data_IF_584590943741
#
_entry.id   IF_584590943741
#
_cell.length_a   1.000
_cell.length_b   1.000
_cell.length_c   1.000
_cell.angle_alpha   90.00
_cell.angle_beta   90.00
_cell.angle_gamma   90.00
#
_symmetry.space_group_name_H-M   'P 1'
#
loop_
_entity.id
_entity.type
_entity.pdbx_description
1 polymer ?
#
# COMPACT_ATOMS: atom_id res chain seq x y z
N UNK A 1 -56.82 -7.23 -16.74
CA UNK A 1 -55.17 -6.11 -17.07
C UNK A 1 -55.17 -6.61 -17.71
N UNK A 2 -54.23 -6.10 -18.67
CA UNK A 2 -53.56 -7.10 -20.37
C UNK A 2 -52.18 -7.74 -20.00
N UNK A 3 -52.28 -9.00 -20.12
CA UNK A 3 -51.07 -9.90 -19.95
C UNK A 3 -50.34 -9.48 -21.24
N UNK A 4 -50.92 -8.97 -22.29
CA UNK A 4 -49.93 -8.53 -23.94
C UNK A 4 -49.13 -7.94 -23.49
N UNK A 5 -49.97 -7.14 -22.54
CA UNK A 5 -49.05 -5.13 -22.13
C UNK A 5 -47.72 -5.39 -21.03
N UNK A 6 -48.07 -6.36 -19.98
CA UNK A 6 -47.17 -6.44 -19.80
C UNK A 6 -46.26 -7.84 -20.36
N UNK A 7 -46.21 -8.25 -21.21
CA UNK A 7 -44.96 -8.90 -22.28
C UNK A 7 -44.26 -8.01 -22.92
N UNK A 8 -44.52 -7.12 -23.41
CA UNK A 8 -44.32 -6.20 -23.97
C UNK A 8 -43.81 -5.53 -23.91
N UNK A 9 -44.04 -4.64 -21.99
CA UNK A 9 -42.74 -3.86 -22.00
C UNK A 9 -42.08 -4.52 -20.72
N UNK A 10 -41.80 -5.91 -20.22
CA UNK A 10 -40.95 -7.07 -20.23
C UNK A 10 -39.92 -7.17 -21.65
N UNK A 11 -40.32 -7.36 -22.81
CA UNK A 11 -39.18 -7.42 -23.62
C UNK A 11 -38.25 -6.54 -24.43
N UNK A 12 -39.35 -4.97 -24.10
CA UNK A 12 -38.62 -3.56 -24.06
C UNK A 12 -37.40 -3.25 -23.14
N UNK A 13 -37.89 -3.96 -21.73
CA UNK A 13 -36.80 -3.92 -20.71
C UNK A 13 -35.36 -4.71 -21.17
N UNK A 14 -35.74 -5.79 -21.13
CA UNK A 14 -34.65 -7.36 -21.95
C UNK A 14 -33.89 -6.80 -23.42
N UNK A 15 -34.70 -5.84 -24.11
CA UNK A 15 -33.56 -4.83 -24.95
C UNK A 15 -32.84 -4.13 -24.59
N UNK A 16 -33.40 -3.39 -23.91
CA UNK A 16 -32.73 -2.19 -23.07
C UNK A 16 -31.41 -2.55 -22.04
N UNK A 17 -30.78 -4.05 -21.70
CA UNK A 17 -30.22 -4.42 -20.78
C UNK A 17 -29.24 -4.72 -21.64
N UNK A 18 -28.27 -4.10 -22.22
CA UNK A 18 -27.02 -4.32 -23.41
C UNK A 18 -26.63 -5.77 -22.44
N UNK A 19 -25.91 -6.65 -23.15
CA UNK A 19 -26.00 -7.96 -22.17
C UNK A 19 -24.30 -7.71 -21.92
N UNK A 20 -24.07 -7.28 -20.95
CA UNK A 20 -22.73 -6.88 -20.00
C UNK A 20 -22.08 -8.60 -20.20
N UNK A 21 -21.22 -8.87 -20.47
CA UNK A 21 -20.57 -9.87 -20.96
C UNK A 21 -19.76 -10.66 -19.73
N UNK A 22 -21.35 -11.11 -19.31
CA UNK A 22 -21.16 -11.89 -17.94
C UNK A 22 -20.01 -13.40 -17.54
N UNK A 23 -19.86 -13.90 -19.06
CA UNK A 23 -18.69 -14.86 -19.57
C UNK A 23 -17.33 -14.11 -19.09
N UNK A 24 -16.60 -13.46 -19.61
CA UNK A 24 -15.33 -12.38 -18.78
C UNK A 24 -15.45 -12.26 -17.84
N UNK A 25 -16.64 -11.64 -16.97
CA UNK A 25 -16.64 -11.78 -15.17
C UNK A 25 -16.67 -12.38 -14.89
N UNK A 26 -17.58 -13.77 -15.11
CA UNK A 26 -17.50 -15.56 -14.86
C UNK A 26 -16.10 -16.10 -14.81
N UNK A 27 -15.91 -15.82 -16.24
CA UNK A 27 -14.30 -16.61 -16.66
C UNK A 27 -13.36 -16.27 -15.65
N UNK A 28 -13.12 -14.68 -15.32
CA UNK A 28 -12.37 -13.99 -14.29
C UNK A 28 -12.18 -14.20 -13.21
N UNK A 29 -13.59 -14.63 -12.65
CA UNK A 29 -13.78 -14.78 -11.33
C UNK A 29 -12.90 -16.07 -11.06
N UNK A 30 -13.86 -17.22 -12.32
CA UNK A 30 -13.40 -18.66 -12.16
C UNK A 30 -11.88 -19.25 -12.19
N UNK A 31 -10.91 -17.85 -12.93
CA UNK A 31 -9.26 -18.01 -12.63
C UNK A 31 -9.07 -17.75 -11.14
N UNK A 32 -9.63 -16.28 -10.85
CA UNK A 32 -9.02 -16.23 -8.97
C UNK A 32 -9.06 -17.18 -8.76
N UNK A 33 -10.43 -17.79 -8.27
CA UNK A 33 -10.90 -18.89 -7.43
C UNK A 33 -10.17 -20.25 -7.68
N UNK A 34 -9.73 -20.30 -9.05
CA UNK A 34 -8.81 -21.73 -9.56
C UNK A 34 -6.90 -21.54 -8.86
N UNK A 35 -6.85 -20.07 -8.99
CA UNK A 35 -5.20 -19.85 -8.44
C UNK A 35 -5.73 -19.79 -7.19
N UNK A 36 -6.28 -19.10 -6.61
CA UNK A 36 -6.74 -19.66 -5.14
C UNK A 36 -6.57 -20.87 -4.42
N UNK A 37 -7.31 -21.73 -4.88
CA UNK A 37 -7.29 -23.02 -4.87
C UNK A 37 -6.20 -23.94 -5.44
N UNK A 38 -5.03 -23.67 -6.13
CA UNK A 38 -4.17 -24.06 -6.71
C UNK A 38 -3.09 -23.95 -5.38
N UNK A 39 -3.16 -22.46 -5.05
CA UNK A 39 -2.37 -21.76 -3.69
C UNK A 39 -2.16 -23.25 -2.64
N UNK A 40 -3.97 -23.05 -2.06
CA UNK A 40 -4.19 -23.21 -0.91
C UNK A 40 -3.32 -25.42 -1.02
N UNK A 41 -3.98 -25.67 -2.67
CA UNK A 41 -3.66 -27.49 -3.05
C UNK A 41 -1.72 -28.16 -2.40
N UNK A 42 -1.49 -26.65 -3.00
CA UNK A 42 0.18 -26.98 -3.19
C UNK A 42 0.94 -26.90 -1.87
N UNK A 43 -0.19 -25.80 -0.76
CA UNK A 43 1.07 -25.86 0.22
C UNK A 43 0.10 -27.33 1.48
N UNK A 44 -1.07 -27.90 0.80
CA UNK A 44 -1.58 -29.12 1.83
C UNK A 44 0.01 -30.09 1.21
N UNK A 45 -0.11 -30.30 0.01
CA UNK A 45 0.59 -31.42 -0.76
C UNK A 45 2.29 -31.35 -0.53
N UNK A 46 2.90 -29.91 -0.12
CA UNK A 46 4.39 -29.96 0.35
C UNK A 46 4.37 -30.37 2.03
N UNK A 47 3.54 -30.31 2.74
CA UNK A 47 3.37 -30.51 4.34
C UNK A 47 3.12 -32.09 4.12
N UNK A 48 2.29 -32.44 3.33
CA UNK A 48 2.20 -34.28 3.55
C UNK A 48 3.84 -34.89 2.64
N UNK A 49 4.10 -34.18 1.90
CA UNK A 49 5.85 -34.45 1.08
C UNK A 49 6.47 -34.91 1.92
N UNK A 50 6.71 -33.77 3.17
CA UNK A 50 7.26 -33.10 4.33
C UNK A 50 7.34 -34.60 5.02
N UNK A 51 5.98 -35.04 5.24
CA UNK A 51 5.58 -36.30 6.55
C UNK A 51 6.09 -37.10 5.92
N UNK A 52 6.28 -37.63 4.81
CA UNK A 52 6.28 -39.12 4.12
C UNK A 52 7.93 -39.48 4.12
N UNK A 53 8.42 -38.10 3.80
CA UNK A 53 10.19 -38.65 3.67
C UNK A 53 10.74 -38.02 5.05
N UNK A 54 10.50 -37.70 5.98
CA UNK A 54 11.00 -37.44 7.48
C UNK A 54 10.97 -38.85 8.13
N UNK A 55 10.04 -39.79 7.65
CA UNK A 55 10.16 -41.30 8.01
C UNK A 55 10.87 -42.21 7.59
N UNK A 56 11.85 -41.97 6.61
CA UNK A 56 12.71 -43.14 5.80
C UNK A 56 14.33 -42.67 6.23
N UNK A 57 14.37 -41.88 6.93
CA UNK A 57 15.75 -41.10 7.27
C UNK A 57 15.77 -42.06 8.75
N UNK A 58 14.96 -41.93 9.34
CA UNK A 58 15.46 -42.57 10.66
C UNK A 58 15.35 -44.26 10.98
N UNK A 59 16.28 -44.63 9.56
CA UNK A 59 16.86 -46.39 9.85
C UNK A 59 17.88 -46.52 8.82
N UNK A 60 18.66 -45.30 8.61
CA UNK A 60 20.66 -45.44 8.51
C UNK A 60 20.81 -45.45 9.50
N UNK A 61 22.03 -46.59 9.62
CA UNK A 61 23.28 -46.74 10.77
C UNK A 61 23.74 -45.74 10.56
N UNK A 62 24.33 -44.88 11.67
CA UNK A 62 25.79 -43.77 11.56
C UNK A 62 26.67 -44.54 11.28
N UNK A 63 27.61 -44.33 10.59
CA UNK A 63 28.94 -44.69 10.58
C UNK A 63 29.33 -43.40 11.25
N UNK A 64 30.02 -43.80 12.73
CA UNK A 64 31.22 -43.30 13.29
C UNK A 64 32.34 -42.95 12.88
N UNK A 65 32.30 -41.65 11.97
CA UNK A 65 33.79 -40.85 12.18
C UNK A 65 33.98 -39.99 12.91
N UNK A 66 35.53 -40.14 12.73
CA UNK A 66 36.56 -38.90 13.94
C UNK A 66 35.98 -37.83 14.15
N UNK A 67 35.54 -37.25 15.25
CA UNK A 67 34.96 -36.07 15.54
C UNK A 67 36.31 -34.62 15.49
N UNK A 68 36.00 -33.56 14.87
CA UNK A 68 36.99 -32.48 14.04
C UNK A 68 37.46 -31.75 15.55
N UNK A 69 38.61 -31.62 15.61
CA UNK A 69 39.49 -31.07 16.93
C UNK A 69 39.15 -29.32 17.14
N UNK A 70 38.74 -28.87 17.78
CA UNK A 70 38.29 -27.32 17.99
C UNK A 70 39.79 -26.81 18.02
N UNK A 71 39.04 -25.60 16.69
CA UNK A 71 40.50 -24.57 16.69
C UNK A 71 40.42 -23.60 17.94
N UNK A 72 42.00 -23.22 18.31
CA UNK A 72 42.19 -22.26 19.53
C UNK A 72 42.30 -20.86 18.90
N UNK A 73 41.23 -20.21 19.23
CA UNK A 73 40.84 -18.93 19.41
C UNK A 73 42.62 -18.02 19.82
N UNK A 74 42.61 -16.82 19.01
CA UNK A 74 43.86 -15.94 20.05
C UNK A 74 42.90 -15.06 20.40
N UNK A 75 44.01 -15.15 21.94
CA UNK A 75 43.59 -13.71 22.40
C UNK A 75 44.11 -12.63 22.69
N UNK A 76 43.18 -11.45 22.50
CA UNK A 76 43.87 -10.30 21.98
C UNK A 76 43.86 -9.14 23.34
N UNK A 77 44.90 -9.21 23.59
CA UNK A 77 45.43 -8.43 25.03
C UNK A 77 44.75 -6.89 24.82
N UNK A 78 43.78 -6.73 25.78
CA UNK A 78 43.64 -5.19 25.63
C UNK A 78 44.28 -4.06 26.30
N UNK A 79 44.58 -3.18 26.05
CA UNK A 79 45.86 -2.04 26.52
C UNK A 79 44.82 -1.10 27.27
N UNK A 80 44.86 -0.29 28.41
CA UNK A 80 43.99 0.60 29.53
C UNK A 80 44.43 1.39 28.40
N UNK A 81 43.12 2.47 28.15
CA UNK A 81 42.77 3.96 27.95
C UNK A 81 43.01 4.57 29.41
N UNK A 82 43.80 6.11 29.26
CA UNK A 82 44.08 6.50 30.09
C UNK A 82 42.72 7.46 30.42
N UNK A 83 42.62 7.57 32.09
CA UNK A 83 41.27 8.69 32.33
C UNK A 83 41.26 9.75 32.22
N UNK A 84 40.30 10.84 31.73
CA UNK A 84 40.14 12.00 32.05
C UNK A 84 40.40 12.59 33.10
N UNK A 85 41.23 13.75 33.41
CA UNK A 85 40.99 14.78 34.84
C UNK A 85 39.50 15.59 34.87
N UNK A 86 39.13 15.41 36.17
CA UNK A 86 37.76 16.00 36.63
C UNK A 86 38.17 17.41 36.56
N UNK A 87 37.38 18.29 35.81
CA UNK A 87 37.41 19.66 35.72
C UNK A 87 36.27 20.27 36.53
N UNK A 88 36.67 21.58 37.55
CA UNK A 88 36.07 21.73 38.99
C UNK A 88 34.62 22.78 38.46
N UNK A 89 33.55 23.03 39.00
CA UNK A 89 32.65 23.86 38.04
C UNK A 89 32.84 24.75 38.05
N UNK A 90 32.45 26.27 37.88
CA UNK A 90 33.14 27.41 38.11
C UNK A 90 31.40 27.71 37.52
N UNK A 91 30.68 28.35 39.07
CA UNK A 91 29.81 29.18 39.08
C UNK A 91 29.60 30.36 38.15
N UNK A 92 28.96 30.51 37.18
CA UNK A 92 29.01 31.71 36.65
C UNK A 92 26.94 31.76 36.44
N UNK A 93 26.92 32.95 37.33
CA UNK A 93 25.50 33.68 36.80
C UNK A 93 24.15 33.53 35.87
N UNK A 94 23.51 33.25 35.85
CA UNK A 94 22.19 33.27 34.44
C UNK A 94 21.90 34.68 34.29
N UNK A 95 21.71 34.80 33.41
CA UNK A 95 21.12 36.27 32.86
C UNK A 95 19.60 36.04 32.56
N UNK A 96 18.70 36.57 33.17
CA UNK A 96 17.11 36.52 32.81
C UNK A 96 16.88 36.07 31.48
N UNK A 97 16.16 35.06 31.08
CA UNK A 97 16.11 34.61 29.68
C UNK A 97 14.69 36.22 29.11
N UNK A 98 15.43 36.74 28.45
CA UNK A 98 14.42 37.96 26.73
C UNK A 98 13.35 36.70 26.52
N UNK A 99 12.10 36.51 27.14
CA UNK A 99 11.26 35.62 25.98
C UNK A 99 11.53 35.44 24.35
N UNK A 100 12.38 35.02 24.02
CA UNK A 100 12.39 35.00 22.42
C UNK A 100 11.16 34.76 21.59
N UNK A 101 10.22 35.96 21.27
CA UNK A 101 9.47 35.27 20.49
C UNK A 101 9.88 34.41 19.17
N UNK A 102 9.83 33.13 19.64
CA UNK A 102 9.67 32.27 18.44
C UNK A 102 9.31 32.83 17.02
N UNK A 103 10.47 32.52 15.97
CA UNK A 103 9.52 32.92 14.55
C UNK A 103 8.95 31.56 14.41
N UNK A 104 7.63 31.91 14.16
CA UNK A 104 6.60 30.59 13.86
C UNK A 104 7.17 29.89 12.62
N UNK A 105 7.70 28.69 12.90
CA UNK A 105 8.63 27.89 11.96
C UNK A 105 7.26 27.65 11.12
N UNK A 106 7.67 27.15 9.45
CA UNK A 106 6.47 27.34 8.23
C UNK A 106 5.18 25.72 8.76
N UNK A 107 3.83 27.03 8.67
CA UNK A 107 2.44 25.82 9.24
C UNK A 107 2.42 25.13 8.41
N UNK A 108 2.69 23.53 8.23
CA UNK A 108 2.39 22.33 7.57
C UNK A 108 0.92 22.74 6.90
N UNK A 109 1.06 22.40 5.68
CA UNK A 109 -0.49 22.48 5.09
C UNK A 109 -0.31 21.65 4.20
N UNK A 110 -1.69 21.28 3.76
CA UNK A 110 -2.19 19.95 3.22
C UNK A 110 -1.48 20.53 1.47
N UNK A 111 -1.19 19.49 0.98
CA UNK A 111 -0.11 19.50 -0.42
C UNK A 111 -1.54 19.05 -0.99
N UNK A 112 -0.81 18.56 -2.42
CA UNK A 112 -1.81 18.58 -3.40
C UNK A 112 -2.58 16.99 -3.66
N UNK A 113 -3.67 16.74 -3.21
CA UNK A 113 -4.93 15.76 -3.35
C UNK A 113 -4.82 15.27 -4.54
N UNK A 114 -4.87 14.17 -4.61
CA UNK A 114 -4.90 13.34 -5.96
C UNK A 114 -6.72 12.50 -6.02
N UNK A 115 -6.98 12.64 -7.07
CA UNK A 115 -9.00 11.83 -6.85
C UNK A 115 -8.90 10.98 -8.15
N UNK A 116 -9.81 10.06 -7.62
CA UNK A 116 -10.30 8.98 -8.99
C UNK A 116 -11.35 8.56 -8.57
N UNK A 117 -11.94 8.09 -9.71
CA UNK A 117 -13.42 7.63 -9.34
C UNK A 117 -13.56 6.68 -7.91
N UNK A 118 -14.84 6.47 -7.27
CA UNK A 118 -14.64 5.48 -6.35
C UNK A 118 -15.28 3.96 -6.75
N UNK A 119 -15.08 2.97 -6.43
CA UNK A 119 -14.91 1.80 -6.67
C UNK A 119 -16.35 1.18 -7.71
N UNK A 120 -17.67 1.75 -6.89
CA UNK A 120 -18.86 1.83 -7.41
C UNK A 120 -18.95 2.50 -8.77
N UNK A 121 -18.21 3.25 -9.57
CA UNK A 121 -18.16 4.03 -10.40
C UNK A 121 -18.40 2.70 -11.57
N UNK A 122 -19.80 2.58 -12.18
CA UNK A 122 -19.64 1.71 -13.34
C UNK A 122 -19.40 2.55 -14.78
N UNK A 123 -18.31 2.18 -15.12
CA UNK A 123 -18.61 2.41 -17.23
C UNK A 123 -17.70 1.98 -17.64
N UNK A 124 -18.18 1.89 -19.24
CA UNK A 124 -17.06 1.42 -20.09
C UNK A 124 -16.05 2.87 -20.42
N UNK A 125 -14.47 2.87 -20.60
CA UNK A 125 -13.94 3.51 -21.24
C UNK A 125 -13.25 4.50 -20.25
N UNK A 126 -12.07 5.32 -20.75
CA UNK A 126 -11.07 6.22 -19.71
C UNK A 126 -12.16 7.04 -18.90
N UNK A 127 -11.66 7.25 -17.65
CA UNK A 127 -12.10 8.25 -16.85
C UNK A 127 -10.99 9.46 -16.27
N UNK A 128 -11.43 10.61 -16.40
CA UNK A 128 -10.81 11.51 -15.72
C UNK A 128 -10.53 11.72 -14.11
N UNK A 129 -8.76 11.81 -14.15
CA UNK A 129 -8.28 11.67 -12.94
C UNK A 129 -8.54 13.41 -12.55
N UNK A 130 -7.99 13.94 -10.92
CA UNK A 130 -8.64 15.50 -10.85
C UNK A 130 -6.87 15.66 -9.63
N UNK A 131 -6.88 17.12 -9.16
CA UNK A 131 -6.17 17.12 -8.51
C UNK A 131 -6.85 18.26 -7.52
N UNK A 132 -6.78 18.16 -6.41
CA UNK A 132 -7.08 19.78 -5.54
C UNK A 132 -5.96 20.08 -3.94
N UNK A 133 -5.46 21.47 -4.08
CA UNK A 133 -4.81 21.78 -3.31
C UNK A 133 -6.22 22.94 -2.51
N UNK A 134 -6.00 22.76 -1.24
CA UNK A 134 -6.42 24.09 -0.50
C UNK A 134 -6.54 25.39 -0.59
N UNK A 135 -7.42 26.06 -0.95
CA UNK A 135 -7.26 27.36 -1.46
C UNK A 135 -7.27 27.85 -2.68
N UNK A 136 -7.95 26.42 -3.84
CA UNK A 136 -8.00 26.50 -4.99
C UNK A 136 -9.19 25.88 -5.55
N UNK A 137 -9.76 25.76 -6.95
CA UNK A 137 -10.52 25.23 -7.84
C UNK A 137 -9.77 23.79 -7.85
N UNK A 138 -10.10 22.63 -7.96
CA UNK A 138 -10.10 21.84 -8.74
C UNK A 138 -9.70 21.50 -10.36
N UNK A 139 -8.84 20.92 -10.20
CA UNK A 139 -8.38 20.93 -11.81
C UNK A 139 -8.21 19.18 -12.15
N UNK A 140 -8.21 19.30 -13.27
CA UNK A 140 -8.44 18.30 -14.60
C UNK A 140 -7.33 17.62 -14.85
N UNK A 141 -7.07 15.93 -14.80
CA UNK A 141 -5.90 15.53 -14.99
C UNK A 141 -5.92 14.72 -16.27
N UNK A 142 -5.13 13.71 -16.68
CA UNK A 142 -5.19 12.48 -17.41
C UNK A 142 -6.24 11.71 -17.39
N UNK A 143 -6.74 11.33 -18.36
CA UNK A 143 -7.66 10.41 -18.87
C UNK A 143 -6.81 8.77 -18.17
N UNK A 144 -7.50 8.13 -17.89
CA UNK A 144 -7.19 6.68 -17.50
C UNK A 144 -8.33 5.45 -17.78
N UNK A 145 -8.25 4.51 -17.96
CA UNK A 145 -8.89 3.13 -17.88
C UNK A 145 -9.85 3.34 -16.50
N UNK A 146 -11.05 3.06 -16.70
CA UNK A 146 -11.69 2.99 -15.88
C UNK A 146 -10.98 1.91 -14.77
N UNK A 147 -11.02 0.56 -14.92
CA UNK A 147 -10.37 -0.24 -14.08
C UNK A 147 -9.25 0.19 -13.30
N UNK A 148 -8.28 0.95 -14.15
CA UNK A 148 -6.57 0.99 -13.70
C UNK A 148 -7.03 2.37 -12.66
N UNK A 149 -8.12 3.62 -12.93
CA UNK A 149 -8.69 4.17 -11.99
C UNK A 149 -8.60 4.22 -10.98
N UNK A 150 -9.50 2.87 -10.80
CA UNK A 150 -10.37 2.24 -9.55
C UNK A 150 -9.10 1.45 -8.90
N UNK A 151 -8.45 0.23 -9.45
CA UNK A 151 -8.05 -0.54 -9.04
C UNK A 151 -6.47 -0.46 -8.48
N UNK A 152 -5.38 0.38 -9.26
CA UNK A 152 -3.99 0.84 -9.30
C UNK A 152 -3.72 1.82 -10.15
N UNK A 153 -4.07 2.74 -10.41
CA UNK A 153 -3.82 3.95 -10.74
C UNK A 153 -3.02 4.50 -9.55
N UNK A 154 -1.57 5.03 -9.69
CA UNK A 154 -1.30 5.58 -8.39
C UNK A 154 -0.32 6.95 -9.06
N UNK A 155 -0.87 8.01 -7.97
CA UNK A 155 0.17 9.33 -8.07
C UNK A 155 1.79 9.37 -7.70
N UNK A 156 3.20 10.29 -8.62
CA UNK A 156 4.24 9.76 -7.91
C UNK A 156 4.18 10.67 -6.84
N UNK A 157 5.48 10.65 -5.97
CA UNK A 157 5.41 11.49 -4.76
C UNK A 157 5.82 12.95 -5.52
N UNK A 158 6.62 13.23 -6.10
CA UNK A 158 6.64 14.72 -6.81
C UNK A 158 4.80 15.45 -7.60
N UNK A 159 3.80 14.56 -7.89
CA UNK A 159 2.96 14.64 -7.93
C UNK A 159 2.80 15.19 -9.43
N UNK A 160 3.79 14.68 -10.17
CA UNK A 160 4.01 15.04 -11.96
C UNK A 160 3.55 13.95 -12.69
N UNK A 161 3.60 12.91 -12.43
CA UNK A 161 3.30 11.77 -12.79
C UNK A 161 2.10 10.60 -12.33
N UNK A 162 1.43 9.93 -13.32
CA UNK A 162 0.95 8.35 -12.72
C UNK A 162 0.79 7.20 -13.31
N UNK A 163 0.98 6.74 -12.38
CA UNK A 163 1.49 4.88 -13.14
C UNK A 163 0.06 4.01 -12.97
N UNK A 164 -0.10 3.41 -13.81
CA UNK A 164 -0.79 2.23 -14.05
C UNK A 164 -0.36 0.64 -14.37
N UNK A 165 -1.21 -0.20 -14.31
CA UNK A 165 -1.34 -1.67 -15.03
C UNK A 165 -2.94 -1.68 -15.86
N UNK A 166 -2.22 -2.32 -17.13
CA UNK A 166 -3.92 -2.10 -17.92
C UNK A 166 -3.93 -3.59 -17.91
N UNK A 167 -5.28 -3.87 -18.40
CA UNK A 167 -6.02 -5.37 -18.60
C UNK A 167 -4.93 -6.26 -19.27
N UNK A 168 -3.91 -5.71 -20.29
CA UNK A 168 -2.95 -6.80 -20.72
C UNK A 168 -1.91 -6.59 -20.43
N UNK A 169 -1.43 -6.36 -18.62
CA UNK A 169 -0.34 -6.56 -17.73
C UNK A 169 0.54 -5.31 -18.12
N UNK A 170 0.55 -4.58 -19.12
CA UNK A 170 1.55 -3.69 -19.32
C UNK A 170 1.57 -2.43 -17.91
N UNK A 171 3.15 -2.17 -17.60
CA UNK A 171 2.91 -1.20 -17.13
C UNK A 171 3.00 0.25 -17.61
N UNK A 172 1.89 1.51 -17.33
CA UNK A 172 2.17 2.67 -18.19
C UNK A 172 2.06 3.49 -17.22
N UNK A 173 3.05 4.66 -17.39
CA UNK A 173 3.43 6.19 -17.10
C UNK A 173 3.08 7.39 -18.04
N UNK A 174 2.34 8.25 -17.39
CA UNK A 174 2.68 9.25 -18.46
C UNK A 174 2.27 10.38 -17.51
N UNK A 175 2.99 11.56 -17.71
CA UNK A 175 2.57 13.59 -16.90
C UNK A 175 0.84 13.22 -16.50
N UNK A 176 1.16 13.91 -15.44
CA UNK A 176 -0.41 13.81 -15.11
C UNK A 176 -1.30 15.12 -16.04
N UNK A 177 -0.68 15.79 -16.79
CA UNK A 177 -1.42 16.34 -18.07
C UNK A 177 -1.81 15.34 -19.35
N UNK A 178 -1.23 14.32 -19.11
CA UNK A 178 -1.14 13.19 -20.04
C UNK A 178 -0.46 13.17 -21.04
N UNK A 179 0.80 14.33 -21.11
CA UNK A 179 2.09 13.99 -21.77
C UNK A 179 3.23 13.31 -21.33
N UNK A 180 4.18 12.79 -22.23
CA UNK A 180 5.11 12.30 -21.93
C UNK A 180 5.01 10.25 -21.50
N UNK A 181 3.87 10.50 -22.24
CA UNK A 181 3.02 8.79 -22.30
C UNK A 181 3.94 7.88 -22.36
N UNK A 182 4.65 6.91 -21.69
CA UNK A 182 5.41 5.51 -21.75
C UNK A 182 4.72 4.13 -21.45
N UNK A 183 4.82 3.24 -22.26
CA UNK A 183 4.44 1.46 -22.00
C UNK A 183 5.30 0.85 -21.46
N UNK A 184 6.07 0.40 -20.19
CA UNK A 184 6.89 -1.05 -20.10
C UNK A 184 6.27 -2.20 -20.15
N UNK A 185 6.63 -2.79 -21.29
CA UNK A 185 5.58 -4.12 -21.86
C UNK A 185 6.37 -5.21 -20.83
N UNK A 186 5.44 -6.20 -20.33
CA UNK A 186 6.45 -7.10 -19.60
C UNK A 186 5.08 -7.69 -18.81
N UNK A 187 5.61 -9.08 -18.66
CA UNK A 187 4.53 -10.23 -17.98
C UNK A 187 3.86 -9.41 -16.30
N UNK A 188 3.39 -8.49 -16.38
CA UNK A 188 2.73 -8.52 -14.89
C UNK A 188 2.01 -9.06 -14.05
N UNK A 189 1.45 -8.83 -13.23
CA UNK A 189 0.52 -9.60 -12.03
C UNK A 189 -0.26 -9.18 -13.00
N UNK A 190 -1.85 -9.39 -12.49
CA UNK A 190 -3.01 -9.01 -12.69
C UNK A 190 -3.56 -7.72 -11.77
N UNK A 191 -3.29 -6.84 -12.30
CA UNK A 191 -3.80 -5.17 -11.97
C UNK A 191 -5.03 -5.41 -11.28
N UNK A 192 -5.59 -6.44 -10.84
CA UNK A 192 -6.75 -6.63 -9.33
C UNK A 192 -5.61 -6.80 -7.99
N UNK A 193 -4.39 -7.57 -8.63
CA UNK A 193 -3.77 -8.04 -6.96
C UNK A 193 -2.54 -6.66 -7.13
N UNK A 194 -2.18 -6.59 -7.95
CA UNK A 194 -0.58 -5.45 -7.51
C UNK A 194 -1.48 -3.76 -7.91
N UNK A 195 -1.30 -3.45 -7.34
CA UNK A 195 -0.63 -1.47 -7.86
C UNK A 195 0.34 -1.35 -7.61
N UNK A 196 0.77 -0.44 -8.97
CA UNK A 196 2.32 -0.16 -8.61
C UNK A 196 2.15 0.65 -7.99
N UNK A 197 3.60 0.86 -6.97
CA UNK A 197 4.19 1.43 -6.56
C UNK A 197 5.27 2.24 -5.97
N UNK A 198 5.47 3.78 -6.64
CA UNK A 198 6.26 4.80 -6.55
C UNK A 198 7.44 4.50 -5.33
N UNK A 199 8.32 4.65 -6.33
CA UNK A 199 9.80 4.63 -5.28
C UNK A 199 9.91 6.63 -4.94
N UNK A 200 10.22 6.75 -3.66
CA UNK A 200 10.47 8.24 -3.09
C UNK A 200 11.27 9.49 -4.02
N UNK A 201 12.08 8.46 -5.19
CA UNK A 201 12.54 9.38 -6.07
C UNK A 201 11.70 9.80 -7.10
N UNK A 202 10.14 8.95 -7.16
CA UNK A 202 10.19 9.64 -8.69
C UNK A 202 9.98 8.71 -9.78
N UNK A 203 11.81 8.45 -10.08
CA UNK A 203 12.09 7.63 -10.97
C UNK A 203 12.35 6.32 -11.54
N UNK A 204 11.52 5.43 -10.33
CA UNK A 204 11.14 4.38 -10.45
C UNK A 204 9.95 3.71 -9.89
N UNK A 205 9.04 2.78 -10.50
CA UNK A 205 7.97 2.21 -10.01
C UNK A 205 8.43 0.37 -9.70
N UNK A 206 7.92 -0.07 -8.58
CA UNK A 206 7.82 -1.18 -8.10
C UNK A 206 6.80 -1.81 -8.25
N UNK A 207 6.92 -3.23 -9.25
CA UNK A 207 5.82 -3.87 -9.96
C UNK A 207 5.87 -5.65 -9.88
N UNK A 208 5.19 -6.34 -9.84
CA UNK A 208 4.89 -7.72 -9.56
C UNK A 208 4.73 -8.05 -11.27
N UNK A 209 6.39 -9.33 -11.41
CA UNK A 209 6.11 -10.17 -12.73
C UNK A 209 6.15 -10.91 -12.41
N UNK A 210 5.02 -11.63 -13.89
CA UNK A 210 5.21 -13.27 -13.90
C UNK A 210 6.44 -13.36 -14.74
N UNK A 211 7.44 -14.50 -13.85
CA UNK A 211 8.50 -15.45 -14.43
C UNK A 211 8.26 -16.89 -15.05
N UNK A 212 7.00 -16.95 -14.57
CA UNK A 212 6.99 -18.60 -15.13
C UNK A 212 5.26 -18.96 -15.15
N UNK A 213 4.36 -19.56 -16.15
CA UNK A 213 3.05 -19.83 -15.77
C UNK A 213 2.43 -20.72 -15.39
N UNK A 214 3.60 -22.15 -16.01
CA UNK A 214 3.24 -23.29 -15.69
C UNK A 214 4.56 -23.87 -14.88
N UNK A 215 4.36 -25.10 -14.18
CA UNK A 215 3.04 -26.03 -13.76
C UNK A 215 2.36 -25.41 -12.59
N UNK A 216 2.99 -23.77 -12.00
CA UNK A 216 1.88 -22.83 -11.33
C UNK A 216 2.76 -21.51 -11.63
N UNK A 217 1.93 -20.82 -11.39
CA UNK A 217 2.35 -19.30 -11.69
C UNK A 217 3.68 -18.61 -10.49
N UNK A 218 4.76 -18.32 -11.28
CA UNK A 218 6.33 -18.18 -10.28
C UNK A 218 6.03 -16.31 -10.61
N UNK A 219 5.69 -15.58 -9.59
CA UNK A 219 6.04 -14.03 -9.43
C UNK A 219 7.12 -13.68 -8.81
N UNK A 220 7.75 -12.30 -9.29
CA UNK A 220 8.58 -11.69 -8.96
C UNK A 220 8.76 -10.44 -8.34
N UNK A 221 8.61 -9.60 -7.03
CA UNK A 221 8.73 -8.23 -7.15
C UNK A 221 9.87 -7.68 -7.70
N UNK A 222 9.88 -6.24 -8.21
CA UNK A 222 10.62 -6.10 -8.41
C UNK A 222 10.57 -4.22 -9.02
N UNK A 223 12.04 -3.56 -8.91
CA UNK A 223 11.68 -1.72 -9.30
C UNK A 223 12.14 -2.05 -10.60
N UNK A 224 11.05 -1.41 -11.89
CA UNK A 224 10.85 -0.53 -13.27
C UNK A 224 11.98 0.71 -13.10
N UNK A 225 13.09 0.89 -13.65
CA UNK A 225 14.08 2.16 -13.41
C UNK A 225 13.11 2.60 -14.70
N UNK A 226 12.57 3.88 -14.41
CA UNK A 226 11.63 4.76 -16.11
C UNK A 226 12.56 4.93 -16.96
N UNK A 227 13.69 5.62 -16.81
CA UNK A 227 14.95 5.89 -17.66
C UNK A 227 15.35 4.97 -18.37
N UNK A 228 15.16 3.91 -18.13
CA UNK A 228 15.89 2.26 -19.08
C UNK A 228 14.81 1.29 -19.47
N UNK A 229 13.82 1.64 -18.78
CA UNK A 229 12.77 0.09 -18.68
C UNK A 229 13.34 -1.07 -17.30
N UNK A 230 14.63 -0.75 -17.34
CA UNK A 230 15.46 -1.92 -16.57
C UNK A 230 14.36 -2.81 -15.28
N UNK A 231 13.83 -3.91 -15.51
CA UNK A 231 13.42 -4.44 -13.78
C UNK A 231 14.57 -4.76 -13.15
N UNK A 232 14.71 -4.74 -11.97
CA UNK A 232 15.77 -5.15 -10.97
C UNK A 232 15.07 -5.77 -9.54
N UNK A 233 14.78 -7.32 -9.57
CA UNK A 233 14.76 -8.06 -8.81
C UNK A 233 14.01 -7.18 -7.24
N UNK A 234 13.69 -7.48 -6.37
CA UNK A 234 13.64 -6.68 -4.76
C UNK A 234 13.40 -8.26 -3.92
N UNK A 235 14.19 -9.25 -3.06
CA UNK A 235 14.19 -10.38 -2.18
C UNK A 235 13.02 -10.93 -2.77
N UNK A 236 12.67 -11.86 -1.81
CA UNK A 236 11.81 -12.91 -2.14
C UNK A 236 10.17 -12.47 -1.51
N UNK A 237 9.94 -11.54 -1.54
CA UNK A 237 8.46 -10.81 -1.28
C UNK A 237 7.78 -11.43 -1.73
N UNK A 238 6.44 -11.21 -1.43
CA UNK A 238 4.78 -11.80 -1.55
C UNK A 238 3.97 -11.14 -0.40
N UNK A 239 2.51 -10.88 -1.66
CA UNK A 239 1.68 -9.90 -0.94
C UNK A 239 1.33 -9.02 -2.52
N UNK A 240 0.01 -8.29 -1.98
CA UNK A 240 -0.29 -7.63 -3.39
C UNK A 240 -0.21 -5.75 -2.77
N UNK A 241 0.14 -4.94 -3.48
CA UNK A 241 -0.04 -3.60 -3.38
C UNK A 241 1.23 -3.19 -2.54
N UNK A 242 2.19 -2.86 -2.81
CA UNK A 242 3.67 -3.08 -2.19
C UNK A 242 3.59 -1.47 -1.81
N UNK A 243 4.19 -1.26 -1.09
CA UNK A 243 4.15 0.58 -0.42
C UNK A 243 5.31 0.97 0.20
N UNK A 244 5.87 2.12 -0.42
CA UNK A 244 7.61 2.71 0.23
C UNK A 244 6.80 3.57 1.26
N UNK A 245 7.83 3.90 2.12
CA UNK A 245 7.90 4.90 2.97
C UNK A 245 8.75 5.97 2.28
N UNK A 246 8.61 7.40 2.32
CA UNK A 246 8.75 8.51 1.71
C UNK A 246 10.62 8.59 1.67
N UNK A 247 11.09 8.34 3.25
CA UNK A 247 12.59 8.03 3.40
C UNK A 247 13.69 7.07 2.31
N UNK A 248 12.71 6.04 1.67
CA UNK A 248 12.83 5.15 0.70
C UNK A 248 13.57 3.97 1.60
N UNK A 249 13.40 3.53 3.26
CA UNK A 249 14.19 2.78 3.87
C UNK A 249 13.24 1.77 3.98
N UNK A 250 12.26 1.49 4.36
CA UNK A 250 10.51 0.65 4.60
C UNK A 250 10.22 0.91 3.41
N UNK A 251 9.35 -0.92 2.81
CA UNK A 251 9.20 -1.16 2.05
C UNK A 251 7.52 -1.76 3.17
N UNK A 252 6.32 -1.85 2.94
CA UNK A 252 5.05 -2.33 3.22
C UNK A 252 4.22 -3.18 2.59
N UNK A 253 4.61 -4.26 2.32
CA UNK A 253 3.37 -5.27 1.95
C UNK A 253 2.20 -6.00 2.81
N UNK A 254 1.08 -5.63 2.00
CA UNK A 254 -0.36 -6.04 2.36
C UNK A 254 0.00 -7.36 2.10
N UNK A 255 -0.64 -9.03 3.15
CA UNK A 255 -0.93 -9.57 2.85
C UNK A 255 -2.37 -10.24 2.63
N UNK A 256 -3.29 -10.04 2.21
CA UNK A 256 -4.74 -9.78 1.95
C UNK A 256 -5.17 -11.88 2.42
N UNK A 257 -4.36 -12.95 2.25
CA UNK A 257 -4.66 -14.24 2.58
C UNK A 257 -4.65 -14.36 4.02
N UNK A 258 -3.62 -13.45 4.50
CA UNK A 258 -3.46 -13.91 6.09
C UNK A 258 -3.70 -12.79 7.00
N UNK A 259 -3.94 -11.72 6.32
CA UNK A 259 -4.83 -10.18 7.09
C UNK A 259 -3.21 -9.28 7.70
N UNK A 260 -2.23 -10.06 7.13
CA UNK A 260 -0.53 -9.37 7.87
C UNK A 260 -0.65 -8.03 7.01
N UNK A 261 0.69 -7.19 7.54
CA UNK A 261 0.86 -6.58 6.99
C UNK A 261 2.55 -6.84 7.12
N UNK A 262 3.39 -7.04 6.47
CA UNK A 262 4.81 -7.27 6.40
C UNK A 262 5.50 -6.24 6.23
N UNK A 263 6.84 -5.68 6.83
CA UNK A 263 7.30 -4.01 6.80
C UNK A 263 9.15 -4.61 6.35
N UNK A 264 9.61 -4.17 5.42
CA UNK A 264 11.19 -4.86 5.17
C UNK A 264 11.61 -3.69 4.60
N UNK A 265 13.14 -3.74 4.92
CA UNK A 265 14.10 -3.00 4.31
C UNK A 265 13.91 -2.83 2.31
N UNK A 266 14.41 -1.73 2.10
CA UNK A 266 14.27 -1.06 0.56
C UNK A 266 15.01 -2.11 -0.48
N UNK A 267 15.68 -3.28 0.48
CA UNK A 267 16.00 -4.94 -0.30
C UNK A 267 15.04 -5.84 -0.33
N UNK A 268 13.57 -5.38 0.13
CA UNK A 268 13.28 -6.63 0.92
C UNK A 268 13.42 -7.62 1.59
N UNK A 269 14.57 -7.45 2.18
CA UNK A 269 15.23 -7.91 3.67
C UNK A 269 14.64 -7.31 5.04
N UNK A 270 15.03 -8.39 6.21
CA UNK A 270 14.84 -7.83 7.46
C UNK A 270 13.10 -7.79 7.75
N UNK A 271 12.43 -8.61 7.35
CA UNK A 271 10.98 -8.34 7.28
C UNK A 271 10.16 -8.63 8.86
N UNK A 272 9.67 -7.98 9.04
CA UNK A 272 8.33 -7.74 10.22
C UNK A 272 7.29 -7.47 10.05
N UNK A 273 6.69 -8.51 10.43
CA UNK A 273 4.94 -8.04 10.49
C UNK A 273 4.89 -6.96 11.82
N UNK A 274 3.60 -6.87 11.39
CA UNK A 274 2.89 -5.82 12.24
C UNK A 274 2.36 -6.61 13.59
N UNK A 275 2.91 -6.24 14.63
CA UNK A 275 2.22 -7.06 15.77
C UNK A 275 0.70 -6.72 15.78
N UNK A 276 0.03 -7.94 16.51
CA UNK A 276 -1.64 -7.75 16.74
C UNK A 276 -2.18 -7.52 15.36
N UNK A 277 -1.85 -7.83 14.35
CA UNK A 277 -2.66 -7.76 12.81
C UNK A 277 -2.47 -8.75 11.96
N UNK A 278 -3.23 -9.88 11.61
CA UNK A 278 -3.34 -10.93 11.09
C UNK A 278 -3.28 -12.47 11.31
N UNK A 279 -3.26 -13.37 10.95
CA UNK A 279 -3.26 -14.55 10.97
C UNK A 279 -3.95 -15.30 12.36
N UNK A 280 -3.82 -15.21 13.92
CA UNK A 280 -4.72 -15.17 14.40
C UNK A 280 -4.95 -14.33 15.64
N UNK A 281 -4.88 -13.21 14.84
CA UNK A 281 -5.15 -11.53 16.00
C UNK A 281 -6.41 -11.73 15.54
N UNK A 282 -7.50 -10.71 16.54
CA UNK A 282 -8.71 -10.45 16.40
C UNK A 282 -9.04 -9.61 15.25
N UNK A 283 -7.97 -8.98 14.18
CA UNK A 283 -7.88 -7.82 13.57
C UNK A 283 -7.13 -8.21 12.64
N UNK A 284 -7.49 -7.88 11.22
CA UNK A 284 -6.95 -7.87 10.00
C UNK A 284 -7.14 -6.44 8.93
N UNK A 285 -6.01 -6.87 8.13
CA UNK A 285 -6.29 -5.85 6.83
C UNK A 285 -6.41 -6.70 5.34
N UNK A 286 -6.88 -5.72 4.59
CA UNK A 286 -7.09 -6.63 3.56
C UNK A 286 -5.50 -5.83 2.51
N UNK A 287 -5.41 -4.47 2.56
CA UNK A 287 -4.26 -3.50 2.07
C UNK A 287 -3.56 -2.17 3.14
N UNK A 288 -3.31 -1.14 2.69
CA UNK A 288 -1.86 -0.53 3.34
C UNK A 288 -2.81 1.12 2.05
N UNK A 289 -3.24 1.46 2.88
CA UNK A 289 -3.60 2.99 2.15
C UNK A 289 -2.30 4.13 2.17
N UNK A 290 -1.37 4.21 2.98
CA UNK A 290 -0.92 5.07 3.40
C UNK A 290 0.56 4.31 4.11
N UNK A 291 1.53 4.79 3.94
CA UNK A 291 2.96 4.34 5.19
C UNK A 291 3.32 6.36 5.31
N UNK A 292 3.80 6.23 6.65
CA UNK A 292 4.72 7.62 7.22
C UNK A 292 5.86 7.39 6.61
N UNK A 293 6.68 8.93 6.25
CA UNK A 293 7.62 8.89 6.36
C UNK A 293 8.64 7.70 6.57
N UNK A 294 8.70 7.70 7.91
CA UNK A 294 10.06 6.75 8.02
C UNK A 294 9.26 5.01 8.79
N UNK A 295 7.99 4.92 7.81
CA UNK A 295 7.30 3.68 7.70
C UNK A 295 6.83 3.20 10.12
N UNK A 296 6.75 4.51 10.64
CA UNK A 296 6.49 3.97 11.68
C UNK A 296 4.91 3.67 11.86
N UNK A 297 4.38 4.44 10.99
CA UNK A 297 2.53 4.46 11.16
C UNK A 297 2.33 3.74 10.23
N UNK A 298 1.04 3.54 9.96
CA UNK A 298 0.11 3.00 8.84
C UNK A 298 -1.05 3.31 8.96
N UNK A 299 -1.64 3.47 7.70
CA UNK A 299 -3.52 3.50 7.54
C UNK A 299 -3.65 3.12 6.91
N UNK A 300 -5.17 2.45 7.08
CA UNK A 300 -5.38 0.84 6.64
C UNK A 300 -6.94 1.13 7.59
N UNK A 301 -7.49 0.08 6.54
CA UNK A 301 -9.04 -0.60 7.60
C UNK A 301 -8.41 -1.48 8.20
N UNK A 302 -9.01 -1.34 9.51
CA UNK A 302 -8.68 -3.12 10.27
C UNK A 302 -10.39 -3.47 9.93
N UNK A 303 -10.12 -4.72 10.01
CA UNK A 303 -11.53 -5.64 9.99
C UNK A 303 -11.41 -6.49 11.15
N UNK A 304 -12.55 -6.73 11.80
CA UNK A 304 -12.70 -7.29 13.03
C UNK A 304 -12.85 -8.64 12.62
N UNK A 305 -13.11 -9.55 13.48
CA UNK A 305 -13.88 -11.52 13.50
C UNK A 305 -14.92 -11.16 12.16
N UNK A 306 -14.78 -11.94 11.56
CA UNK A 306 -16.43 -12.44 10.81
C UNK A 306 -16.40 -11.36 9.69
N UNK A 307 -15.45 -10.77 9.52
CA UNK A 307 -15.97 -9.49 8.74
C UNK A 307 -14.89 -10.14 7.11
N UNK A 308 -15.98 -10.30 6.27
CA UNK A 308 -15.12 -10.51 4.90
C UNK A 308 -13.87 -9.62 4.54
N UNK A 309 -13.09 -10.28 3.89
CA UNK A 309 -12.18 -9.18 3.47
C UNK A 309 -12.71 -9.06 2.03
N UNK A 310 -13.73 -9.96 1.44
CA UNK A 310 -14.12 -9.00 -0.03
C UNK A 310 -12.95 -9.57 -1.29
N UNK A 311 -13.32 -9.81 -2.29
CA UNK A 311 -12.70 -9.59 -3.27
C UNK A 311 -12.09 -7.87 -3.63
N UNK A 312 -11.10 -7.49 -3.40
CA UNK A 312 -10.92 -6.31 -3.52
C UNK A 312 -9.62 -6.05 -4.30
N UNK A 313 -10.06 -5.32 -5.53
CA UNK A 313 -8.14 -4.56 -6.18
C UNK A 313 -7.61 -4.04 -5.64
N UNK A 314 -7.81 -3.02 -4.51
CA UNK A 314 -7.40 -2.20 -3.70
C UNK A 314 -8.07 -1.46 -2.62
N UNK A 315 -7.46 -1.33 -1.70
CA UNK A 315 -8.63 -1.15 -0.68
C UNK A 315 -7.70 0.19 -0.06
N UNK A 316 -8.92 1.70 -0.34
CA UNK A 316 -8.57 3.04 -0.22
C UNK A 316 -9.24 3.75 1.30
N UNK A 317 -10.23 2.85 1.57
CA UNK A 317 -11.07 2.97 2.66
C UNK A 317 -9.73 2.99 3.95
N UNK A 318 -10.14 3.96 4.87
CA UNK A 318 -9.03 4.21 6.12
C UNK A 318 -9.85 3.98 7.68
N UNK A 319 -9.86 2.99 8.43
CA UNK A 319 -10.62 3.64 9.63
C UNK A 319 -9.84 3.63 11.32
N UNK A 320 -8.40 3.57 10.53
CA UNK A 320 -7.12 3.08 11.71
C UNK A 320 -6.11 3.81 11.43
N UNK A 321 -5.18 4.40 11.86
CA UNK A 321 -3.60 4.15 11.84
C UNK A 321 -3.30 3.94 13.21
N UNK A 322 -1.98 2.91 12.35
CA UNK A 322 -1.43 2.02 13.44
C UNK A 322 -0.02 2.77 13.30
N UNK A 323 0.93 2.53 14.85
CA UNK A 323 1.92 2.06 15.38
C UNK A 323 2.42 0.69 14.97
N UNK A 324 3.26 0.77 13.95
CA UNK A 324 3.73 -0.51 12.49
C UNK A 324 4.96 -1.14 14.05
N UNK A 325 5.80 -0.89 15.12
CA UNK A 325 6.22 -1.42 16.15
C UNK A 325 5.70 -2.39 17.04
N UNK A 326 4.30 -1.62 17.39
CA UNK A 326 3.50 -1.73 18.58
C UNK A 326 2.56 -2.56 18.30
N UNK A 327 1.99 -2.63 16.73
CA UNK A 327 0.36 -2.74 16.24
C UNK A 327 -0.79 -1.77 17.10
N UNK A 328 -0.98 -1.12 17.94
CA UNK A 328 -1.24 0.44 19.04
C UNK A 328 -2.31 0.87 17.74
N UNK A 329 -2.98 1.32 18.16
CA UNK A 329 -4.19 2.40 17.07
C UNK A 329 -3.39 3.72 17.56
N UNK A 330 -3.96 4.55 16.47
CA UNK A 330 -2.92 6.32 17.08
C UNK A 330 -4.56 6.56 17.09
N UNK A 331 -4.44 7.69 18.61
CA UNK A 331 -5.95 8.66 18.45
C UNK A 331 -5.95 9.78 17.54
N UNK A 332 -6.36 10.28 17.10
CA UNK A 332 -6.87 11.15 15.77
C UNK A 332 -7.70 12.38 16.85
N UNK A 333 -7.11 13.31 16.76
CA UNK A 333 -8.09 14.61 17.18
C UNK A 333 -9.20 14.79 16.23
N UNK A 334 -10.33 13.83 15.49
CA UNK A 334 -11.09 13.74 14.49
C UNK A 334 -12.91 14.78 14.83
N UNK A 335 -12.76 14.63 16.03
CA UNK A 335 -13.90 15.10 16.79
C UNK A 335 -15.34 14.15 17.07
N UNK A 336 -14.50 12.76 17.18
CA UNK A 336 -15.62 11.79 17.02
C UNK A 336 -16.46 11.52 15.86
N UNK A 337 -15.69 12.48 14.54
CA UNK A 337 -16.29 11.58 13.14
C UNK A 337 -15.58 10.81 12.22
N UNK A 338 -16.01 10.52 11.69
CA UNK A 338 -15.87 8.98 10.57
C UNK A 338 -14.67 9.39 10.09
N UNK A 339 -13.68 8.52 10.03
CA UNK A 339 -12.34 8.84 9.01
C UNK A 339 -13.14 7.94 7.74
N UNK A 340 -12.72 8.64 7.27
CA UNK A 340 -13.14 7.69 5.49
C UNK A 340 -11.21 7.44 4.77
N UNK A 341 -10.86 8.23 4.72
CA UNK A 341 -9.45 7.64 4.03
C UNK A 341 -7.97 8.63 4.50
N UNK A 342 -7.15 8.33 4.80
CA UNK A 342 -5.88 8.45 5.40
C UNK A 342 -4.21 8.91 4.74
N UNK A 343 -4.06 9.91 4.03
CA UNK A 343 -2.80 9.87 3.32
C UNK A 343 -1.56 10.51 4.50
N UNK A 344 -0.58 9.53 4.67
CA UNK A 344 0.84 10.95 5.12
C UNK A 344 1.42 11.49 3.88
N UNK A 345 2.34 12.98 4.99
CA UNK A 345 2.85 13.69 3.88
C UNK A 345 4.08 13.31 3.88
N UNK A 346 5.38 13.87 3.36
CA UNK A 346 6.87 14.15 3.30
C UNK A 346 7.06 14.45 4.56
N UNK A 347 6.18 15.69 4.57
CA UNK A 347 7.17 16.29 6.33
C UNK A 347 6.27 15.03 7.42
N UNK A 348 5.65 14.25 7.28
CA UNK A 348 5.46 13.45 8.23
C UNK A 348 3.74 13.57 8.65
N UNK A 349 2.64 14.82 8.32
CA UNK A 349 1.93 15.17 8.69
C UNK A 349 1.03 14.20 8.15
N UNK A 350 -0.33 14.10 8.52
CA UNK A 350 -1.45 12.95 8.07
C UNK A 350 -2.71 13.89 7.60
N UNK A 351 -2.75 13.93 6.23
CA UNK A 351 -4.08 14.05 5.38
C UNK A 351 -5.47 13.38 5.94
N UNK A 352 -6.53 13.47 6.41
CA UNK A 352 -7.59 12.56 6.96
C UNK A 352 -8.57 13.09 6.46
N UNK A 353 -9.08 12.64 5.70
CA UNK A 353 -10.89 13.13 4.71
C UNK A 353 -11.64 11.98 5.97
N UNK A 354 -12.75 13.30 6.24
CA UNK A 354 -13.33 13.29 7.07
C UNK A 354 -14.93 13.31 6.61
N UNK A 355 -16.29 12.80 6.77
CA UNK A 355 -17.34 12.47 6.75
C UNK A 355 -18.43 13.82 7.99
N UNK A 356 -18.61 14.65 7.65
CA UNK A 356 -19.59 15.40 7.91
C UNK A 356 -20.70 16.08 7.53
N UNK A 357 -21.96 15.33 7.73
CA UNK A 357 -23.05 15.36 7.34
C UNK A 357 -23.11 14.50 5.50
N UNK A 358 -23.61 15.71 4.92
CA UNK A 358 -23.84 15.41 3.43
C UNK A 358 -22.00 15.87 2.68
N UNK A 359 -20.74 16.48 3.41
CA UNK A 359 -19.88 17.01 3.15
C UNK A 359 -18.52 15.81 2.96
N UNK A 360 -17.63 16.23 2.95
CA UNK A 360 -16.26 15.85 3.39
C UNK A 360 -15.41 17.25 4.02
N UNK A 361 -14.45 16.70 4.88
CA UNK A 361 -13.16 17.67 5.26
C UNK A 361 -11.98 16.75 4.87
N UNK A 362 -11.01 17.98 4.46
CA UNK A 362 -9.63 17.84 4.52
C UNK A 362 -9.26 18.23 6.25
N UNK A 363 -8.65 17.14 7.39
CA UNK A 363 -8.17 17.51 8.45
C UNK A 363 -6.88 17.19 8.43
N UNK A 364 -5.62 18.20 8.17
CA UNK A 364 -4.28 18.05 8.62
C UNK A 364 -4.13 18.06 10.15
N UNK A 365 -3.51 16.70 10.14
CA UNK A 365 -3.19 16.48 11.89
C UNK A 365 -1.61 16.05 11.84
N UNK A 366 -0.89 16.43 12.40
CA UNK A 366 0.22 16.08 13.00
C UNK A 366 0.64 14.76 13.47
N UNK A 367 2.01 14.27 13.18
CA UNK A 367 2.24 12.43 13.77
C UNK A 367 1.87 12.24 14.59
N UNK A 368 1.53 12.71 15.91
CA UNK A 368 0.90 12.30 16.82
C UNK A 368 -0.83 12.15 16.98
N UNK A 369 -1.48 12.48 15.41
CA UNK A 369 -2.85 13.07 15.71
C UNK A 369 -3.41 13.78 15.88
N UNK A 370 -2.94 14.85 16.43
CA UNK A 370 -3.32 16.47 16.97
C UNK A 370 -3.69 16.86 15.61
N UNK A 371 -5.02 17.61 15.65
CA UNK A 371 -5.50 18.72 14.27
C UNK A 371 -4.51 19.88 14.39
N UNK A 372 -4.10 19.97 13.44
CA UNK A 372 -3.18 21.32 12.94
C UNK A 372 -3.97 22.69 11.86
N UNK A 373 -5.21 21.22 11.32
CA UNK A 373 -6.18 22.49 9.99
C UNK A 373 -7.17 21.59 9.96
N UNK A 374 -8.04 22.55 9.27
CA UNK A 374 -9.22 22.06 8.54
C UNK A 374 -9.78 22.90 7.36
N UNK A 375 -10.29 21.84 6.03
CA UNK A 375 -10.40 22.06 4.94
C UNK A 375 -11.73 22.09 4.37
N UNK A 376 -12.56 22.33 3.34
CA UNK A 376 -13.80 22.01 3.03
C UNK A 376 -12.88 21.55 1.76
N UNK A 377 -13.52 19.78 1.28
CA UNK A 377 -13.15 19.60 0.54
C UNK A 377 -14.66 20.23 -0.46
N UNK A 378 -13.60 20.06 -1.98
CA UNK A 378 -14.72 20.56 -2.99
C UNK A 378 -16.30 19.78 -3.40
N UNK A 379 -17.14 19.97 -3.84
CA UNK A 379 -18.49 19.22 -3.65
C UNK A 379 -18.24 18.19 -4.80
N UNK A 380 -17.91 18.64 -5.92
CA UNK A 380 -17.66 18.39 -7.30
C UNK A 380 -16.80 16.78 -7.14
N UNK A 381 -15.90 17.27 -5.63
CA UNK A 381 -15.05 15.53 -5.53
C UNK A 381 -15.37 14.47 -4.63
N UNK A 382 -16.61 15.07 -3.96
CA UNK A 382 -17.80 14.12 -3.12
C UNK A 382 -17.32 12.93 -3.62
N UNK A 383 -18.33 12.44 -4.97
CA UNK A 383 -18.37 11.33 -5.08
C UNK A 383 -17.14 10.29 -6.16
N UNK A 384 -15.66 11.26 -5.58
CA UNK A 384 -14.37 10.81 -5.87
C UNK A 384 -13.65 9.99 -4.13
N UNK A 385 -12.73 9.10 -4.78
CA UNK A 385 -11.79 8.61 -3.72
C UNK A 385 -10.42 9.73 -3.79
N UNK A 386 -9.57 9.37 -2.92
CA UNK A 386 -8.13 10.02 -3.00
C UNK A 386 -7.54 8.86 -3.10
N UNK A 387 -6.56 9.28 -4.13
CA UNK A 387 -5.61 8.55 -4.70
C UNK A 387 -4.46 8.81 -4.34
N UNK A 388 -4.06 9.41 -3.58
CA UNK A 388 -2.47 10.03 -2.98
C UNK A 388 -2.90 11.53 -2.98
N UNK A 389 -1.84 11.99 -1.92
CA UNK A 389 -0.81 12.97 -1.57
C UNK A 389 0.43 13.34 -1.96
N UNK A 390 0.43 14.45 -2.75
CA UNK A 390 2.09 14.85 -2.76
C UNK A 390 1.89 16.36 -2.38
N UNK A 391 3.44 16.46 -2.06
CA UNK A 391 3.59 18.17 -1.22
C UNK A 391 3.74 18.88 -2.32
#
# INVERSE_FOLDING_TARGET
MNDDRLRLDLAALADEVSPVDLRDRALRTSRRLGVQRAVATSAAAVVMLGAATGTAFALMPRDDGPAPVPATTPSTTLTPTPTPSEATPTTTASPEAAVSSGAAGPTATIGRVFYGPQRSAEGAGPVRLWSFRPGSEPVRLLSVPTDAAISNAVVSPDGERVAWVDDSSYLHVADVDGTDARTYRGNLVDPDCWTPAWAPDSQRVTVSRVVSAEPSMVTEVGVVELSSGKFTRIGDLRGCHPLWSADGKVLAFPDASSGRVTLTDQYGRKGRSVPNLGGNADRSCFDVASLSPDGSRIALRLRGPGEESGDVARELDVNAVLDTRTGRKLDLELGGRKLLQAYFQADGTLVARVGVGDRNVLVLLDGDGRKISETPEPTSLKGQQILGVAD
#
